data_IF_690507376980
#
_entry.id   IF_690507376980
#
_cell.length_a   1.000
_cell.length_b   1.000
_cell.length_c   1.000
_cell.angle_alpha   90.00
_cell.angle_beta   90.00
_cell.angle_gamma   90.00
#
_symmetry.space_group_name_H-M   'P 1'
#
loop_
_entity.id
_entity.type
_entity.pdbx_description
1 polymer ?
#
# COMPACT_ATOMS: atom_id res chain seq x y z
N UNK A 1 -10.49 -27.35 -0.15
CA UNK A 1 -10.96 -25.95 -0.93
C UNK A 1 -11.24 -24.83 -0.22
N UNK A 2 -10.43 -24.12 -0.16
CA UNK A 2 -11.03 -22.13 0.11
C UNK A 2 -12.11 -21.59 -0.17
N UNK A 3 -12.65 -21.45 0.73
CA UNK A 3 -13.58 -20.16 0.72
C UNK A 3 -13.46 -19.25 -0.09
N UNK A 4 -14.26 -18.76 -0.69
CA UNK A 4 -14.43 -17.09 -1.41
C UNK A 4 -13.65 -15.84 -0.85
N UNK A 5 -14.00 -15.85 0.84
CA UNK A 5 -13.81 -14.78 1.85
C UNK A 5 -11.94 -15.33 1.76
N UNK A 6 -11.39 -16.24 1.83
CA UNK A 6 -9.76 -16.58 1.77
C UNK A 6 -9.15 -16.22 0.71
N UNK A 7 -9.91 -16.04 -0.56
CA UNK A 7 -9.39 -16.49 -1.84
C UNK A 7 -9.85 -14.72 -1.98
N UNK A 8 -10.71 -13.94 -1.78
CA UNK A 8 -10.49 -12.12 -2.09
C UNK A 8 -9.79 -12.27 -1.22
N UNK A 9 -9.79 -12.27 0.08
CA UNK A 9 -8.24 -12.20 0.94
C UNK A 9 -7.18 -12.15 0.38
N UNK A 10 -6.51 -12.51 -0.23
CA UNK A 10 -5.35 -13.16 -0.73
C UNK A 10 -4.98 -12.46 -1.86
N UNK A 11 -6.18 -12.51 -3.01
CA UNK A 11 -6.04 -11.51 -4.41
C UNK A 11 -5.93 -10.22 -3.78
N UNK A 12 -7.08 -9.50 -3.07
CA UNK A 12 -7.08 -8.35 -3.09
C UNK A 12 -5.53 -8.10 -1.84
N UNK A 13 -4.83 -8.26 -0.89
CA UNK A 13 -3.62 -8.09 -0.53
C UNK A 13 -2.25 -8.43 -1.45
N UNK A 14 -3.04 -9.01 -2.53
CA UNK A 14 -1.61 -9.87 -3.55
C UNK A 14 -1.76 -8.58 -4.49
N UNK A 15 -2.47 -8.20 -4.86
CA UNK A 15 -2.84 -6.94 -5.52
C UNK A 15 -2.16 -5.36 -4.79
N UNK A 16 -2.63 -5.19 -3.75
CA UNK A 16 -2.10 -4.13 -2.87
C UNK A 16 -0.93 -4.29 -3.19
N UNK A 17 -0.11 -5.67 -2.61
CA UNK A 17 1.51 -5.71 -2.16
C UNK A 17 2.40 -6.23 -3.31
N UNK A 18 1.15 -6.16 -4.80
CA UNK A 18 2.42 -6.07 -5.75
C UNK A 18 2.50 -4.32 -6.19
N UNK A 19 1.22 -4.12 -6.22
CA UNK A 19 1.44 -2.27 -6.48
C UNK A 19 2.16 -1.50 -5.60
N UNK A 20 2.23 -1.95 -4.43
CA UNK A 20 2.93 -1.24 -3.23
C UNK A 20 4.70 -1.65 -3.62
N UNK A 21 4.90 -2.52 -3.92
CA UNK A 21 6.54 -2.77 -4.50
C UNK A 21 6.83 -1.97 -5.98
N UNK A 22 5.76 -2.48 -6.95
CA UNK A 22 6.13 -1.52 -8.39
C UNK A 22 6.63 0.34 -7.83
N UNK A 23 5.52 0.57 -7.13
CA UNK A 23 5.62 1.92 -6.73
C UNK A 23 6.85 2.58 -6.08
N UNK A 24 7.22 1.58 -5.03
CA UNK A 24 8.46 1.69 -4.30
C UNK A 24 9.52 1.64 -4.73
N UNK A 25 9.76 0.47 -5.40
CA UNK A 25 10.95 -0.07 -6.42
C UNK A 25 11.68 0.56 -7.74
N UNK A 26 10.35 0.26 -8.29
CA UNK A 26 10.01 0.46 -9.86
C UNK A 26 9.50 2.20 -10.54
N UNK A 27 8.61 2.50 -10.14
CA UNK A 27 7.94 3.86 -10.39
C UNK A 27 8.85 4.95 -10.11
N UNK A 28 8.65 4.98 -8.19
CA UNK A 28 8.97 6.32 -7.45
C UNK A 28 10.69 6.54 -7.90
N UNK A 29 12.16 5.32 -8.00
CA UNK A 29 12.97 5.79 -8.25
C UNK A 29 12.91 6.25 -10.07
N UNK A 30 12.52 5.44 -10.71
CA UNK A 30 12.15 5.95 -12.19
C UNK A 30 11.88 7.66 -12.59
N UNK A 31 10.56 7.32 -11.49
CA UNK A 31 10.33 9.14 -11.79
C UNK A 31 12.07 10.25 -10.82
N UNK A 32 11.92 9.53 -9.69
CA UNK A 32 13.38 11.10 -9.24
C UNK A 32 14.34 11.05 -10.36
N UNK A 33 14.57 9.81 -11.64
CA UNK A 33 15.59 10.26 -12.21
C UNK A 33 15.38 11.14 -13.48
N UNK A 34 14.14 11.37 -13.71
CA UNK A 34 13.83 12.23 -14.82
C UNK A 34 13.74 13.98 -14.25
N UNK A 35 14.06 13.87 -12.89
CA UNK A 35 14.51 15.39 -12.36
C UNK A 35 13.36 15.55 -11.51
N UNK A 36 13.79 17.02 -11.00
CA UNK A 36 12.79 17.06 -9.47
C UNK A 36 11.65 17.75 -9.86
N UNK A 37 11.29 18.63 -10.91
CA UNK A 37 9.92 19.11 -11.40
C UNK A 37 9.04 18.14 -12.07
N UNK A 38 9.42 17.20 -12.82
CA UNK A 38 9.35 15.95 -13.35
C UNK A 38 7.82 15.25 -12.49
N UNK A 39 9.46 15.00 -11.54
CA UNK A 39 9.06 13.88 -10.56
C UNK A 39 7.64 14.49 -9.27
N UNK A 40 7.94 15.41 -9.25
CA UNK A 40 6.47 16.28 -8.32
C UNK A 40 5.54 16.53 -9.22
N UNK A 41 5.74 16.74 -10.45
CA UNK A 41 4.30 16.90 -11.39
C UNK A 41 3.76 15.66 -11.62
N UNK A 42 4.49 14.22 -11.89
CA UNK A 42 3.93 13.11 -11.85
C UNK A 42 3.62 12.12 -10.59
N UNK A 43 4.26 12.69 -9.43
CA UNK A 43 3.80 12.07 -8.44
C UNK A 43 2.39 12.57 -8.12
N UNK A 44 2.18 13.51 -8.02
CA UNK A 44 0.70 14.26 -7.53
C UNK A 44 -0.59 13.21 -8.15
N UNK A 45 -0.57 13.16 -9.95
CA UNK A 45 -2.13 12.25 -10.51
C UNK A 45 -1.48 11.04 -10.18
N UNK A 46 -0.38 10.50 -9.71
CA UNK A 46 -0.13 9.15 -9.52
C UNK A 46 -0.49 9.04 -8.10
N UNK A 47 -0.36 9.45 -7.29
CA UNK A 47 -0.82 9.37 -6.16
C UNK A 47 -2.60 9.37 -5.61
N UNK A 48 -2.87 10.27 -6.44
CA UNK A 48 -4.38 10.07 -6.55
C UNK A 48 -5.27 9.06 -6.87
N UNK A 49 -4.51 8.68 -8.43
CA UNK A 49 -5.26 7.35 -8.79
C UNK A 49 -4.59 5.80 -7.90
N UNK A 50 -3.67 5.82 -7.48
CA UNK A 50 -3.00 4.74 -6.74
C UNK A 50 -3.82 4.66 -5.00
N UNK A 51 -4.16 5.80 -4.68
CA UNK A 51 -5.17 5.95 -3.62
C UNK A 51 -5.93 5.35 -4.04
N UNK A 52 -6.67 6.06 -4.86
CA UNK A 52 -8.49 5.19 -5.51
C UNK A 52 -8.15 3.60 -5.42
N UNK A 53 -6.83 3.27 -6.27
CA UNK A 53 -7.01 1.78 -5.85
C UNK A 53 -6.19 0.56 -4.84
N UNK A 54 -5.80 1.43 -4.56
CA UNK A 54 -5.42 0.93 -2.95
C UNK A 54 -6.08 0.64 -2.13
N UNK A 55 -7.01 2.22 -1.45
CA UNK A 55 -7.18 1.81 0.08
C UNK A 55 -8.69 1.14 -0.01
N UNK A 56 -9.48 1.03 -1.41
CA UNK A 56 -10.52 -0.22 -1.73
C UNK A 56 -9.81 -1.82 -1.41
N UNK A 57 -8.93 -1.80 -1.76
CA UNK A 57 -8.09 -3.06 -1.68
C UNK A 57 -7.68 -3.95 -0.79
N UNK A 58 -7.00 -2.77 0.40
CA UNK A 58 -6.39 -2.83 1.58
C UNK A 58 -7.79 -3.33 2.39
N UNK A 59 -9.19 -2.48 2.55
CA UNK A 59 -10.29 -2.77 3.41
C UNK A 59 -10.83 -4.08 2.68
N UNK A 60 -10.98 -4.07 1.99
CA UNK A 60 -11.83 -5.22 0.85
C UNK A 60 -11.37 -7.02 1.29
N UNK A 61 -9.83 -6.70 1.47
CA UNK A 61 -9.57 -7.94 1.70
C UNK A 61 -8.75 -7.92 3.08
N UNK A 62 -8.58 -6.95 4.16
CA UNK A 62 -8.86 -7.00 5.67
C UNK A 62 -10.26 -7.29 5.95
N UNK A 63 -11.26 -7.02 5.75
CA UNK A 63 -12.29 -7.41 6.26
C UNK A 63 -12.56 -8.93 5.24
N UNK A 64 -12.07 -8.94 3.95
CA UNK A 64 -12.75 -10.58 3.95
C UNK A 64 -11.56 -11.78 4.68
N UNK A 65 -10.56 -10.96 5.45
CA UNK A 65 -9.49 -12.22 5.96
C UNK A 65 -10.02 -12.04 7.07
N UNK A 66 -10.73 -11.23 8.15
CA UNK A 66 -11.56 -11.19 9.24
C UNK A 66 -12.79 -12.14 9.27
N UNK A 67 -13.33 -12.23 8.12
CA UNK A 67 -14.74 -12.78 7.68
C UNK A 67 -14.08 -14.84 7.05
N UNK A 68 -12.59 -14.62 7.05
CA UNK A 68 -12.41 -16.15 6.57
C UNK A 68 -11.61 -16.53 7.73
N UNK A 69 -11.33 -15.44 8.90
CA UNK A 69 -10.84 -16.09 10.38
C UNK A 69 -12.46 -16.45 11.49
N UNK A 70 -12.79 -15.39 11.10
CA UNK A 70 -14.12 -15.78 11.99
C UNK A 70 -15.17 -17.25 11.77
N UNK A 71 -15.21 -17.32 9.98
CA UNK A 71 -15.61 -18.64 9.65
C UNK A 71 -15.09 -19.82 9.59
N UNK A 72 -13.85 -19.90 9.35
CA UNK A 72 -13.13 -20.99 9.55
C UNK A 72 -12.19 -21.10 10.32
N UNK A 73 -11.96 -20.27 11.62
CA UNK A 73 -10.66 -20.34 12.02
C UNK A 73 -9.18 -20.11 11.16
N UNK A 74 -8.09 -20.53 12.28
CA UNK A 74 -6.84 -20.77 11.57
C UNK A 74 -6.21 -18.80 12.11
N UNK A 75 -5.08 -18.62 12.66
CA UNK A 75 -4.28 -17.82 12.96
C UNK A 75 -3.70 -16.82 11.90
N UNK A 76 -3.83 -17.58 10.98
CA UNK A 76 -2.89 -17.22 9.50
C UNK A 76 -4.00 -15.83 8.74
N UNK A 77 -4.66 -16.05 9.42
CA UNK A 77 -6.07 -15.41 8.25
C UNK A 77 -6.31 -14.11 9.08
N UNK A 78 -5.77 -14.16 10.73
CA UNK A 78 -6.54 -13.08 11.83
C UNK A 78 -4.76 -12.25 11.69
N UNK A 79 -3.81 -12.97 11.53
CA UNK A 79 -2.30 -11.98 11.46
C UNK A 79 -2.35 -11.12 10.28
N UNK A 80 -2.49 -11.99 9.05
CA UNK A 80 -2.57 -11.39 7.69
C UNK A 80 -3.57 -10.30 7.35
N UNK A 81 -5.44 -10.57 8.15
CA UNK A 81 -5.62 -9.30 7.69
C UNK A 81 -5.58 -8.27 8.64
N UNK A 82 -5.01 -8.19 10.29
CA UNK A 82 -4.60 -7.16 10.70
C UNK A 82 -2.96 -6.29 10.11
N UNK A 83 -2.23 -7.46 9.79
CA UNK A 83 -1.66 -6.84 8.72
C UNK A 83 -1.65 -5.56 7.63
N UNK A 84 -2.40 -5.81 7.02
CA UNK A 84 -2.91 -5.58 5.68
C UNK A 84 -4.11 -4.29 6.28
N UNK A 85 -4.58 -4.61 7.17
CA UNK A 85 -5.98 -3.21 7.71
C UNK A 85 -4.78 -2.51 8.42
N UNK A 86 -3.17 -2.93 8.90
CA UNK A 86 -2.57 -1.46 9.64
C UNK A 86 -1.80 -0.76 8.83
N UNK A 87 -1.89 -1.28 7.62
CA UNK A 87 -1.29 0.15 6.42
C UNK A 87 -2.08 1.33 6.35
N UNK A 88 -3.39 1.25 6.74
CA UNK A 88 -4.66 2.42 6.60
C UNK A 88 -3.86 3.21 7.93
N UNK A 89 -4.07 3.20 9.10
CA UNK A 89 -3.76 3.79 9.86
C UNK A 89 -2.38 4.10 9.88
N UNK A 90 -1.14 3.55 9.61
CA UNK A 90 0.30 3.74 9.16
C UNK A 90 0.36 4.82 8.20
N UNK A 91 -0.64 4.43 6.89
CA UNK A 91 -0.67 5.69 5.78
C UNK A 91 -1.56 7.11 6.43
N UNK A 92 -2.88 7.22 7.26
CA UNK A 92 -3.22 7.87 7.67
C UNK A 92 -2.72 9.05 8.54
N UNK A 93 -1.57 8.35 9.89
CA UNK A 93 -1.16 8.66 10.62
C UNK A 93 0.48 9.31 10.33
N UNK A 94 1.62 8.43 9.81
CA UNK A 94 2.40 8.71 9.41
C UNK A 94 2.80 9.19 7.84
N UNK A 95 2.62 8.68 7.01
CA UNK A 95 2.63 9.04 5.34
C UNK A 95 2.06 10.30 4.98
N UNK A 96 0.69 10.81 5.70
CA UNK A 96 -0.25 11.59 5.04
C UNK A 96 0.25 12.93 5.45
N UNK A 97 1.10 13.10 6.57
CA UNK A 97 1.65 14.79 6.82
C UNK A 97 2.71 14.85 5.07
N UNK A 98 3.44 13.79 5.18
CA UNK A 98 4.33 13.80 3.51
C UNK A 98 3.73 14.48 2.46
N UNK A 99 2.26 13.41 1.94
CA UNK A 99 2.14 13.76 0.77
C UNK A 99 0.99 15.18 1.10
N UNK A 100 0.48 15.64 2.13
CA UNK A 100 0.12 17.01 2.24
C UNK A 100 1.09 17.99 1.85
N UNK A 101 2.27 17.97 2.73
CA UNK A 101 3.29 19.04 1.85
C UNK A 101 3.89 18.99 0.68
N UNK A 102 3.95 17.50 -0.10
CA UNK A 102 4.07 17.74 -1.41
C UNK A 102 2.73 18.00 -2.06
N UNK A 103 1.47 17.85 -1.73
CA UNK A 103 0.19 18.28 -2.34
C UNK A 103 0.63 19.75 -2.68
N UNK A 104 0.79 20.44 -1.75
CA UNK A 104 0.96 21.66 -1.41
C UNK A 104 1.79 22.46 -2.69
N UNK A 105 3.48 21.84 -2.60
CA UNK A 105 4.43 21.98 -3.40
C UNK A 105 3.90 22.04 -4.73
N UNK A 106 2.96 20.43 -5.19
CA UNK A 106 2.42 21.19 -6.80
C UNK A 106 1.77 22.09 -7.19
N UNK A 107 0.84 22.16 -5.64
CA UNK A 107 -0.15 23.43 -6.07
C UNK A 107 0.38 24.58 -6.24
N UNK A 108 1.22 24.57 -5.96
CA UNK A 108 1.75 26.17 -5.65
C UNK A 108 3.30 26.51 -6.89
N UNK A 109 3.28 25.18 -7.58
CA UNK A 109 4.02 24.91 -8.84
C UNK A 109 5.77 25.49 -8.31
N UNK A 110 6.38 24.72 -6.72
CA UNK A 110 6.98 25.51 -5.86
C UNK A 110 8.05 23.32 -6.01
N UNK A 111 9.14 23.53 -6.33
CA UNK A 111 10.22 22.48 -6.30
C UNK A 111 10.87 22.35 -4.99
N UNK A 112 11.47 23.80 -4.19
CA UNK A 112 12.03 23.70 -3.50
C UNK A 112 12.44 22.36 -2.73
N UNK A 113 11.92 22.22 -1.70
CA UNK A 113 11.87 20.49 -0.87
C UNK A 113 11.32 19.59 -1.42
N UNK A 114 10.95 19.06 -2.29
CA UNK A 114 9.76 18.39 -3.08
C UNK A 114 10.99 17.38 -3.32
N UNK A 115 12.30 17.25 -3.50
CA UNK A 115 13.67 16.23 -3.64
C UNK A 115 13.35 15.43 -2.02
N UNK A 116 13.35 16.30 -1.38
CA UNK A 116 13.56 15.20 -0.10
C UNK A 116 12.66 14.79 0.53
N UNK A 117 11.52 15.45 0.28
CA UNK A 117 9.96 14.74 0.82
C UNK A 117 9.66 13.89 0.09
N UNK A 118 10.09 13.43 -1.56
CA UNK A 118 9.96 12.43 -2.58
C UNK A 118 11.20 10.92 -1.87
N UNK A 119 11.77 11.48 -1.31
CA UNK A 119 13.30 10.67 -0.75
C UNK A 119 12.73 9.76 0.45
N UNK A 120 11.64 10.57 1.31
CA UNK A 120 11.18 10.52 2.29
C UNK A 120 9.78 9.48 2.43
N UNK A 121 8.98 10.27 1.46
CA UNK A 121 8.04 9.22 1.19
C UNK A 121 7.92 7.83 0.38
N UNK A 122 9.36 7.83 -0.29
CA UNK A 122 9.45 6.56 -0.72
C UNK A 122 9.78 5.63 0.41
N UNK A 123 10.82 6.29 1.53
CA UNK A 123 10.96 5.26 2.82
C UNK A 123 9.98 5.07 3.50
N UNK A 124 8.81 5.63 3.85
CA UNK A 124 8.21 5.20 4.62
C UNK A 124 7.26 4.23 3.75
N UNK A 125 7.11 4.25 1.77
CA UNK A 125 5.94 3.25 1.43
C UNK A 125 6.58 2.20 1.48
N UNK A 126 8.21 2.20 1.65
CA UNK A 126 8.91 0.74 1.96
C UNK A 126 8.46 -0.02 2.92
N UNK A 127 8.17 0.73 4.10
CA UNK A 127 7.79 -0.32 4.98
C UNK A 127 6.03 -0.39 4.90
N UNK A 128 5.44 0.48 4.62
CA UNK A 128 4.06 0.35 3.78
C UNK A 128 3.68 -1.34 3.02
N UNK A 129 5.11 -1.30 1.84
CA UNK A 129 5.50 -2.80 0.78
C UNK A 129 5.86 -3.92 1.71
N UNK A 130 6.41 -3.71 2.94
CA UNK A 130 6.74 -4.66 3.61
C UNK A 130 5.71 -5.31 4.74
N UNK A 131 4.91 -4.26 4.63
CA UNK A 131 4.00 -4.66 6.01
C UNK A 131 3.09 -5.70 4.82
N UNK A 132 2.66 -4.97 3.33
CA UNK A 132 1.73 -5.70 2.50
C UNK A 132 1.62 -7.05 1.74
N UNK A 133 3.54 -6.92 1.83
CA UNK A 133 4.09 -8.52 1.29
C UNK A 133 3.92 -9.44 2.61
N UNK A 134 4.47 -9.24 4.04
CA UNK A 134 3.95 -10.19 5.25
C UNK A 134 2.66 -10.40 5.27
N UNK A 135 2.23 -9.58 5.14
CA UNK A 135 0.06 -9.76 4.98
C UNK A 135 -0.05 -10.55 3.65
N UNK A 136 0.30 -10.47 2.91
CA UNK A 136 0.32 -11.62 1.43
C UNK A 136 0.44 -12.87 1.98
N UNK A 137 2.24 -13.02 2.06
CA UNK A 137 2.93 -14.31 2.55
C UNK A 137 1.87 -15.33 3.45
N UNK A 138 1.59 -14.74 4.67
CA UNK A 138 0.68 -15.27 5.74
C UNK A 138 -0.47 -15.30 5.28
N UNK A 139 -1.41 -14.78 4.37
CA UNK A 139 -2.83 -15.16 3.58
C UNK A 139 -2.46 -16.27 2.73
N UNK A 140 -1.46 -16.14 1.78
CA UNK A 140 -1.34 -16.96 1.04
C UNK A 140 -0.97 -18.05 1.24
N UNK A 141 -0.26 -19.01 2.43
CA UNK A 141 -0.17 -19.40 3.24
C UNK A 141 -1.51 -20.39 3.81
N UNK A 142 -2.31 -19.28 4.68
CA UNK A 142 -3.09 -19.72 5.42
C UNK A 142 -4.33 -20.36 4.20
N UNK A 143 -4.21 -19.94 3.17
CA UNK A 143 -4.92 -20.51 2.00
C UNK A 143 -4.46 -22.04 1.44
N UNK A 144 -3.71 -22.19 1.24
CA UNK A 144 -2.79 -23.20 0.86
C UNK A 144 -2.99 -24.53 1.87
N UNK A 145 -3.19 -24.15 2.98
CA UNK A 145 -3.16 -24.92 4.27
C UNK A 145 -5.13 -25.71 4.55
N UNK A 146 -5.48 -25.14 3.53
CA UNK A 146 -7.52 -25.77 3.41
C UNK A 146 -7.46 -26.49 2.01
#
# INVERSE_FOLDING_TARGET
MPNLFALLAAGCCGLFAGAALYINLVEHPARLSCGEDIALRQWAPSYRRATVMQAPLALLGGASGLLAWALLGGRGYLVGASLLLAVVPFTLLVIYPTNKRLLELHARGGVGSAPELLRRWNSLHAVRSALSVMAFAVLLFAVGQR
#
